data_IF_763585758532
#
_entry.id   IF_763585758532
#
_cell.length_a   1.000
_cell.length_b   1.000
_cell.length_c   1.000
_cell.angle_alpha   90.00
_cell.angle_beta   90.00
_cell.angle_gamma   90.00
#
_symmetry.space_group_name_H-M   'P 1'
#
loop_
_entity.id
_entity.type
_entity.pdbx_description
1 polymer ?
#
# COMPACT_ATOMS: atom_id res chain seq x y z
N UNK A 1 5.79 -5.59 0.68
CA UNK A 1 6.04 -4.78 -0.56
C UNK A 1 4.94 -3.83 0.29
N UNK A 2 5.84 -2.70 0.99
CA UNK A 2 4.94 -2.20 2.24
C UNK A 2 5.39 -0.56 1.87
N UNK A 3 5.36 0.64 1.19
CA UNK A 3 5.97 1.82 1.07
C UNK A 3 5.22 2.65 1.68
N UNK A 4 5.17 3.54 2.88
CA UNK A 4 5.03 4.54 3.89
C UNK A 4 5.54 6.08 2.95
N UNK A 5 4.55 7.11 3.31
CA UNK A 5 4.53 8.37 3.28
C UNK A 5 3.96 9.04 4.36
N UNK A 6 4.62 9.91 5.20
CA UNK A 6 4.40 10.67 6.24
C UNK A 6 4.30 11.88 5.65
N UNK A 7 2.93 13.19 5.78
CA UNK A 7 3.00 13.91 5.35
C UNK A 7 3.12 14.94 6.95
N UNK A 8 4.19 15.76 7.48
CA UNK A 8 3.69 16.25 8.81
C UNK A 8 2.85 17.15 8.72
N UNK A 9 1.59 17.44 10.14
CA UNK A 9 1.04 18.43 10.67
C UNK A 9 0.98 19.77 9.92
N UNK A 10 -0.27 20.09 9.73
CA UNK A 10 -0.07 21.91 8.92
C UNK A 10 0.46 21.59 7.67
N UNK A 11 0.29 20.39 6.72
CA UNK A 11 0.14 21.06 4.91
C UNK A 11 -1.00 20.51 4.56
N UNK A 12 -1.04 20.57 3.17
CA UNK A 12 -2.26 19.80 2.70
C UNK A 12 -2.17 18.62 2.08
N UNK A 13 -2.63 17.60 2.42
CA UNK A 13 -2.74 16.23 2.37
C UNK A 13 -1.79 15.66 3.76
N UNK A 14 -1.68 16.30 5.08
CA UNK A 14 -1.27 15.97 6.32
C UNK A 14 -1.88 14.49 6.33
N UNK A 15 -1.18 13.29 7.04
CA UNK A 15 -1.38 11.90 7.26
C UNK A 15 -0.01 10.88 7.13
N UNK A 16 -0.45 9.71 7.59
CA UNK A 16 0.52 9.03 7.16
C UNK A 16 -0.37 7.93 5.96
N UNK A 17 0.38 8.06 4.60
CA UNK A 17 -0.31 6.84 3.86
C UNK A 17 0.59 5.51 3.62
N UNK A 18 0.23 4.45 3.46
CA UNK A 18 0.66 3.31 3.69
C UNK A 18 -0.14 2.17 3.03
N UNK A 19 0.32 1.44 1.85
CA UNK A 19 -0.21 -0.02 1.41
C UNK A 19 0.66 -1.32 2.11
N UNK A 20 0.01 -2.47 1.86
CA UNK A 20 1.21 -2.94 2.38
C UNK A 20 0.64 -4.73 1.77
N UNK A 21 1.45 -5.43 0.84
CA UNK A 21 1.34 -6.53 0.06
C UNK A 21 2.25 -7.76 0.62
N UNK A 22 2.48 -9.21 0.52
CA UNK A 22 3.04 -9.73 0.85
C UNK A 22 3.38 -10.71 -0.27
N UNK A 23 4.60 -11.01 -0.64
CA UNK A 23 4.82 -11.62 -1.65
C UNK A 23 5.72 -12.70 -1.36
N UNK A 24 5.22 -14.13 -1.93
CA UNK A 24 6.38 -15.54 -1.87
C UNK A 24 7.06 -15.17 -2.68
N UNK A 25 8.27 -15.55 -3.10
CA UNK A 25 9.51 -15.96 -4.21
C UNK A 25 9.41 -16.89 -4.75
N UNK A 26 9.22 -17.37 -5.74
CA UNK A 26 9.45 -18.04 -6.53
C UNK A 26 10.64 -18.46 -7.82
N UNK A 27 11.02 -19.75 -8.11
CA UNK A 27 12.12 -19.97 -9.64
C UNK A 27 11.64 -18.67 -10.30
N UNK A 28 10.33 -18.29 -10.94
CA UNK A 28 9.52 -17.61 -12.04
C UNK A 28 9.56 -16.05 -11.31
N UNK A 29 9.58 -15.81 -10.16
CA UNK A 29 9.26 -14.56 -9.96
C UNK A 29 8.87 -14.58 -8.46
N UNK A 30 7.74 -13.42 -8.52
CA UNK A 30 7.15 -13.01 -6.79
C UNK A 30 5.25 -13.19 -7.30
N UNK A 31 4.98 -14.38 -6.32
CA UNK A 31 3.42 -14.42 -6.63
C UNK A 31 2.87 -12.72 -5.19
N UNK A 32 1.96 -12.32 -5.57
CA UNK A 32 1.30 -11.66 -4.24
C UNK A 32 -0.05 -12.33 -3.82
N UNK A 33 0.36 -12.45 -2.36
CA UNK A 33 -0.93 -13.15 -1.78
C UNK A 33 -1.68 -12.09 -1.53
N UNK A 34 -1.42 -11.27 -1.30
CA UNK A 34 -2.48 -9.60 -0.41
C UNK A 34 -3.55 -9.83 -1.70
N UNK A 35 -4.71 -9.98 -1.54
CA UNK A 35 -6.04 -10.23 -2.79
C UNK A 35 -6.76 -9.16 -2.59
N UNK A 36 -6.88 -8.38 -1.12
CA UNK A 36 -7.41 -7.39 -0.84
C UNK A 36 -7.29 -5.97 -1.78
N UNK A 37 -8.74 -5.41 -2.81
CA UNK A 37 -8.11 -4.21 -3.54
C UNK A 37 -7.31 -3.06 -3.15
N UNK A 38 -6.54 -2.28 -3.48
CA UNK A 38 -5.64 -0.99 -3.11
C UNK A 38 -6.16 0.24 -3.41
N UNK A 39 -6.23 1.33 -3.02
CA UNK A 39 -6.68 2.64 -4.02
C UNK A 39 -7.46 3.35 -3.45
N UNK A 40 -7.74 4.52 -4.45
CA UNK A 40 -9.17 5.12 -4.16
C UNK A 40 -10.37 5.01 -4.70
N UNK A 41 -9.93 4.22 -5.67
CA UNK A 41 -11.15 3.34 -5.82
C UNK A 41 -12.30 2.46 -5.11
N UNK A 42 -11.49 1.54 -4.13
CA UNK A 42 -11.86 1.29 -3.47
C UNK A 42 -11.98 1.04 -2.04
N UNK A 43 -11.23 2.02 -1.57
CA UNK A 43 -10.85 2.54 -0.14
C UNK A 43 -11.38 3.70 0.23
N UNK A 44 -12.29 4.44 -0.33
CA UNK A 44 -13.17 5.34 -0.13
C UNK A 44 -14.33 5.17 0.20
N UNK A 45 -15.31 4.89 1.54
CA UNK A 45 -16.44 3.98 2.02
C UNK A 45 -17.24 5.08 2.63
#
# INVERSE_FOLDING_TARGET
MEPMLTVPEGRPGAGGYREHDILIITEDGAEDVTKYPFGIEFNVI
#
